data_IF_299329694349
#
_entry.id   IF_299329694349
#
_cell.length_a   1.000
_cell.length_b   1.000
_cell.length_c   1.000
_cell.angle_alpha   90.00
_cell.angle_beta   90.00
_cell.angle_gamma   90.00
#
_symmetry.space_group_name_H-M   'P 1'
#
loop_
_entity.id
_entity.type
_entity.pdbx_description
1 polymer ?
#
# COMPACT_ATOMS: atom_id res chain seq x y z
N UNK A 1 15.37 25.05 -6.67
CA UNK A 1 14.57 23.93 -7.73
C UNK A 1 14.83 22.89 -7.01
N UNK A 2 13.99 22.85 -5.70
CA UNK A 2 13.69 21.67 -5.12
C UNK A 2 11.90 21.42 -4.29
N UNK A 3 10.85 22.24 -4.69
CA UNK A 3 10.24 22.37 -4.16
C UNK A 3 8.97 21.75 -4.73
N UNK A 4 9.41 21.63 -5.87
CA UNK A 4 7.57 20.97 -6.69
C UNK A 4 7.33 19.62 -6.86
N UNK A 5 8.45 18.04 -6.40
CA UNK A 5 7.98 17.00 -6.70
C UNK A 5 7.24 16.62 -4.91
N UNK A 6 7.15 17.28 -3.68
CA UNK A 6 6.30 16.48 -2.76
C UNK A 6 5.11 16.87 -2.74
N UNK A 7 4.90 18.19 -3.71
CA UNK A 7 3.19 18.45 -3.72
C UNK A 7 2.26 18.06 -4.51
N UNK A 8 3.30 17.22 -5.61
CA UNK A 8 2.42 16.00 -6.05
C UNK A 8 2.34 14.72 -5.34
N UNK A 9 3.15 13.75 -4.89
CA UNK A 9 2.85 13.18 -3.96
C UNK A 9 1.49 13.19 -3.14
N UNK A 10 1.53 14.73 -2.46
CA UNK A 10 0.38 15.39 -1.18
C UNK A 10 -0.87 15.32 -2.34
N UNK A 11 -0.98 14.90 -3.68
CA UNK A 11 -1.87 15.05 -4.44
C UNK A 11 -2.17 13.73 -5.07
N UNK A 12 -1.46 12.65 -4.93
CA UNK A 12 -1.77 11.58 -5.40
C UNK A 12 -2.83 10.99 -4.45
N UNK A 13 -1.65 11.37 -2.83
CA UNK A 13 -2.68 10.65 -1.75
C UNK A 13 -3.76 11.20 -1.58
N UNK A 14 -4.12 12.20 -1.83
CA UNK A 14 -5.23 13.22 -1.66
C UNK A 14 -6.24 12.46 -2.71
N UNK A 15 -5.95 12.56 -3.72
CA UNK A 15 -6.97 11.72 -4.76
C UNK A 15 -7.26 9.84 -4.80
N UNK A 16 -6.09 9.61 -3.86
CA UNK A 16 -6.24 7.99 -3.69
C UNK A 16 -6.69 7.77 -2.84
N UNK A 17 -6.77 8.81 -1.57
CA UNK A 17 -7.90 8.56 -0.42
C UNK A 17 -9.59 9.40 -1.10
N UNK A 18 -9.74 9.99 -1.63
CA UNK A 18 -11.01 10.49 -1.96
C UNK A 18 -11.78 8.82 -3.08
N UNK A 19 -10.77 8.00 -3.93
CA UNK A 19 -11.43 7.10 -4.74
C UNK A 19 -11.60 6.26 -3.72
N UNK A 20 -10.43 5.79 -2.31
CA UNK A 20 -10.97 4.70 -1.77
C UNK A 20 -12.31 5.31 -0.68
N UNK A 21 -12.26 5.96 -0.54
CA UNK A 21 -13.75 6.98 0.27
C UNK A 21 -14.85 6.54 -0.35
N UNK A 22 -15.07 6.52 -1.84
CA UNK A 22 -15.95 6.48 -3.23
C UNK A 22 -16.25 4.60 -3.13
N UNK A 23 -14.91 4.10 -3.07
CA UNK A 23 -15.09 2.68 -2.80
C UNK A 23 -15.77 1.42 -1.47
N UNK A 24 -14.95 2.18 -0.60
CA UNK A 24 -15.11 2.02 1.20
C UNK A 24 -16.88 2.07 0.85
N UNK A 25 -17.26 3.47 0.72
CA UNK A 25 -18.85 3.63 0.87
C UNK A 25 -20.03 2.71 0.40
N UNK A 26 -19.42 1.61 -0.69
CA UNK A 26 -19.88 0.69 -1.66
C UNK A 26 -19.74 -0.56 -0.98
N UNK A 27 -18.85 -0.93 0.02
CA UNK A 27 -18.98 -1.88 0.32
C UNK A 27 -19.99 -1.92 1.88
N UNK A 28 -19.88 -0.65 2.91
CA UNK A 28 -20.36 -0.72 4.05
C UNK A 28 -21.53 -0.42 4.09
N UNK A 29 -22.87 -0.90 2.74
CA UNK A 29 -24.21 -1.00 2.66
C UNK A 29 -24.90 -2.08 3.30
N UNK A 30 -24.14 -3.19 4.18
CA UNK A 30 -24.99 -4.48 4.74
C UNK A 30 -24.00 -4.31 6.04
N UNK A 31 -24.05 -3.67 6.66
CA UNK A 31 -24.58 -3.41 8.14
C UNK A 31 -25.95 -3.89 8.61
N UNK A 32 -25.73 -5.32 8.83
CA UNK A 32 -26.78 -6.24 9.82
C UNK A 32 -25.97 -6.76 10.58
N UNK A 33 -26.69 -6.99 11.91
CA UNK A 33 -25.81 -7.69 12.70
C UNK A 33 -26.15 -9.43 12.43
N UNK A 34 -25.30 -10.19 11.68
CA UNK A 34 -24.77 -11.26 11.27
C UNK A 34 -24.27 -12.06 12.27
N UNK A 35 -24.94 -12.58 13.43
CA UNK A 35 -24.69 -14.40 13.59
C UNK A 35 -23.93 -15.09 12.49
N UNK A 36 -23.56 -15.86 12.99
CA UNK A 36 -22.75 -16.70 12.15
C UNK A 36 -22.34 -15.93 10.56
N UNK A 37 -20.62 -15.30 11.16
CA UNK A 37 -19.69 -15.48 10.03
C UNK A 37 -18.89 -16.73 10.41
N UNK A 38 -18.74 -17.69 9.91
CA UNK A 38 -18.03 -18.44 9.71
C UNK A 38 -16.54 -17.93 9.12
N UNK A 39 -15.67 -17.99 9.75
CA UNK A 39 -14.39 -17.53 9.74
C UNK A 39 -13.39 -18.29 8.18
N UNK A 40 -13.56 -17.08 7.22
CA UNK A 40 -12.66 -17.16 6.39
C UNK A 40 -11.41 -16.78 6.46
N UNK A 41 -10.41 -17.78 7.08
CA UNK A 41 -8.79 -17.12 7.72
C UNK A 41 -8.46 -16.64 6.29
N UNK A 42 -7.93 -15.89 5.41
CA UNK A 42 -7.33 -15.67 4.49
C UNK A 42 -6.40 -15.83 4.32
N UNK A 43 -5.42 -16.99 3.57
CA UNK A 43 -3.91 -16.49 3.63
C UNK A 43 -3.68 -15.45 3.37
N UNK A 44 -2.55 -15.32 4.28
CA UNK A 44 -1.92 -13.91 2.95
C UNK A 44 -0.94 -14.41 1.90
N UNK A 45 -0.60 -12.85 1.35
CA UNK A 45 -0.31 -13.03 0.41
C UNK A 45 0.96 -14.53 -0.34
N UNK A 46 2.41 -14.54 0.57
CA UNK A 46 2.82 -15.67 0.73
C UNK A 46 2.37 -16.95 0.56
N UNK A 47 1.42 -17.36 1.19
CA UNK A 47 0.78 -18.82 1.23
C UNK A 47 -0.59 -18.78 0.15
N UNK A 48 -0.45 -17.81 -0.74
CA UNK A 48 -1.35 -17.98 -1.44
C UNK A 48 -0.91 -19.12 -3.24
N UNK A 49 0.21 -20.01 -2.89
CA UNK A 49 0.65 -20.84 -3.24
C UNK A 49 1.30 -20.49 -4.51
N UNK A 50 1.72 -19.21 -4.90
CA UNK A 50 2.73 -18.67 -6.16
C UNK A 50 4.06 -19.84 -6.24
N UNK A 51 4.17 -20.42 -7.51
CA UNK A 51 5.29 -21.40 -7.54
C UNK A 51 6.93 -20.46 -7.78
N UNK A 52 7.73 -21.12 -7.21
CA UNK A 52 9.15 -20.68 -7.84
C UNK A 52 9.32 -19.97 -9.20
N UNK A 53 9.85 -19.06 -8.48
CA UNK A 53 10.43 -17.47 -9.75
C UNK A 53 8.81 -16.69 -9.69
N UNK A 54 7.76 -17.15 -8.85
CA UNK A 54 6.28 -16.02 -9.27
C UNK A 54 6.27 -15.40 -7.52
N UNK A 55 5.42 -14.57 -7.66
CA UNK A 55 5.11 -13.51 -6.28
C UNK A 55 3.56 -13.99 -6.72
N UNK A 56 2.73 -13.88 -5.48
CA UNK A 56 1.57 -13.34 -5.66
C UNK A 56 1.19 -11.97 -5.39
N UNK A 57 0.46 -11.22 -6.52
CA UNK A 57 -0.11 -9.96 -6.91
C UNK A 57 -1.73 -9.53 -6.50
N UNK A 58 -2.15 -8.57 -6.38
CA UNK A 58 -3.64 -8.12 -6.74
C UNK A 58 -3.66 -7.85 -7.72
N UNK A 59 -4.45 -7.93 -8.84
CA UNK A 59 -4.55 -7.26 -10.14
C UNK A 59 -4.29 -5.69 -10.06
N UNK A 60 -4.78 -5.23 -9.43
CA UNK A 60 -4.43 -3.49 -9.47
C UNK A 60 -2.65 -3.51 -9.33
N UNK A 61 -2.10 -4.58 -8.59
CA UNK A 61 -0.72 -4.15 -8.75
C UNK A 61 -0.28 -4.51 -10.10
N UNK A 62 -0.73 -5.71 -10.19
CA UNK A 62 0.03 -6.69 -11.50
C UNK A 62 -0.26 -5.32 -13.03
N UNK A 63 -1.36 -4.53 -13.01
CA UNK A 63 -1.87 -4.09 -13.94
C UNK A 63 -0.07 -2.79 -13.75
N UNK A 64 0.23 -2.28 -12.54
CA UNK A 64 0.97 -1.53 -12.31
C UNK A 64 2.28 -1.75 -12.98
N UNK A 65 2.65 -3.06 -12.53
CA UNK A 65 3.97 -3.66 -13.28
C UNK A 65 3.93 -4.20 -14.42
N UNK A 66 3.03 -4.42 -15.25
CA UNK A 66 2.92 -4.40 -16.63
C UNK A 66 2.53 -2.96 -17.42
N UNK A 67 2.58 -1.91 -16.66
CA UNK A 67 2.09 -0.86 -17.29
C UNK A 67 3.57 0.59 -17.60
N UNK A 68 4.50 -0.70 -16.33
CA UNK A 68 5.95 0.00 -16.72
C UNK A 68 6.29 0.22 -17.42
N UNK A 69 6.67 0.27 -18.64
CA UNK A 69 7.25 0.20 -20.29
C UNK A 69 6.74 1.58 -20.60
N UNK A 70 5.41 1.87 -20.85
CA UNK A 70 4.75 2.56 -21.19
C UNK A 70 4.84 4.16 -20.03
N UNK A 71 4.61 3.65 -18.90
CA UNK A 71 5.07 5.31 -17.86
C UNK A 71 6.30 5.22 -18.27
N UNK A 72 7.44 4.70 -18.65
CA UNK A 72 9.00 5.13 -18.63
C UNK A 72 8.86 6.52 -19.67
N UNK A 73 7.92 5.87 -20.73
CA UNK A 73 8.00 6.62 -21.98
C UNK A 73 7.33 8.26 -22.01
N UNK A 74 6.31 8.11 -21.07
CA UNK A 74 5.78 9.64 -20.02
C UNK A 74 6.60 10.24 -18.61
N UNK A 75 8.00 9.86 -18.63
CA UNK A 75 8.47 10.36 -17.34
C UNK A 75 8.23 11.70 -16.75
N UNK A 76 8.14 12.64 -18.09
CA UNK A 76 7.61 14.08 -17.50
C UNK A 76 6.34 14.78 -18.00
N UNK A 77 5.07 13.60 -17.82
CA UNK A 77 4.15 13.83 -18.22
C UNK A 77 3.64 13.99 -16.94
N UNK A 78 2.01 14.58 -16.80
CA UNK A 78 1.50 14.84 -15.87
C UNK A 78 0.57 13.88 -15.66
N UNK A 79 -0.85 14.12 -14.59
CA UNK A 79 -1.51 13.41 -14.50
C UNK A 79 -2.23 12.77 -15.62
N UNK A 80 -2.78 13.41 -16.90
CA UNK A 80 -2.96 13.00 -18.24
C UNK A 80 -2.41 11.78 -18.40
N UNK A 81 -0.89 12.21 -18.61
CA UNK A 81 -0.13 10.86 -19.11
C UNK A 81 -0.15 9.61 -18.40
N UNK A 82 -0.24 9.48 -17.38
CA UNK A 82 -0.62 8.94 -16.35
C UNK A 82 -1.87 7.14 -16.70
N UNK A 83 -3.38 8.79 -16.68
CA UNK A 83 -4.21 8.16 -17.31
C UNK A 83 -4.27 7.36 -18.60
N UNK A 84 -3.51 7.73 -19.74
CA UNK A 84 -3.37 7.47 -20.76
C UNK A 84 -2.89 6.36 -20.53
N UNK A 85 -1.56 6.21 -19.81
CA UNK A 85 -0.52 4.69 -19.95
C UNK A 85 -1.57 3.63 -19.83
N UNK A 86 -2.64 4.27 -18.30
CA UNK A 86 -2.99 3.07 -17.81
C UNK A 86 -4.22 2.47 -18.39
N UNK A 87 -4.72 3.19 -19.30
CA UNK A 87 -5.52 3.01 -20.79
C UNK A 87 -5.07 2.30 -21.55
N UNK A 88 -4.17 2.72 -22.12
CA UNK A 88 -3.02 1.99 -22.72
C UNK A 88 -2.73 0.39 -22.52
N UNK A 89 -2.09 0.59 -21.47
CA UNK A 89 -2.04 -0.86 -20.91
C UNK A 89 -3.08 -1.37 -20.79
N UNK A 90 -4.88 -0.98 -20.63
CA UNK A 90 -5.67 -1.96 -19.83
C UNK A 90 -6.13 -2.85 -21.36
N UNK A 91 -5.71 -1.81 -22.68
CA UNK A 91 -6.37 -2.14 -23.86
C UNK A 91 -5.38 -3.29 -24.11
N UNK A 92 -4.21 -3.49 -24.10
CA UNK A 92 -3.19 -3.84 -24.59
C UNK A 92 -3.48 -5.43 -23.69
N UNK A 93 -3.46 -5.45 -22.51
CA UNK A 93 -3.77 -6.88 -21.35
C UNK A 93 -4.45 -7.47 -21.91
N UNK A 94 -5.86 -6.45 -22.50
CA UNK A 94 -7.15 -7.24 -23.09
C UNK A 94 -6.39 -7.98 -24.31
N UNK A 95 -5.90 -7.19 -25.41
CA UNK A 95 -5.53 -7.63 -26.81
C UNK A 95 -4.81 -8.80 -26.38
N UNK A 96 -3.76 -9.18 -25.23
CA UNK A 96 -3.09 -9.84 -24.90
C UNK A 96 -3.81 -11.45 -24.61
N UNK A 97 -4.75 -11.26 -23.70
CA UNK A 97 -5.79 -12.15 -23.37
C UNK A 97 -6.47 -12.50 -24.13
N UNK A 98 -6.85 -12.06 -25.53
CA UNK A 98 -7.62 -12.30 -26.51
C UNK A 98 -6.67 -13.24 -27.22
N UNK A 99 -5.79 -12.90 -27.17
CA UNK A 99 -4.72 -13.64 -28.48
C UNK A 99 -4.47 -15.51 -27.86
N UNK A 100 -4.35 -14.79 -26.44
CA UNK A 100 -4.51 -16.31 -25.54
C UNK A 100 -5.80 -17.38 -25.96
N UNK A 101 -6.65 -16.68 -26.26
CA UNK A 101 -8.26 -17.27 -26.25
C UNK A 101 -8.33 -17.26 -28.41
N UNK A 102 -7.33 -17.45 -28.63
CA UNK A 102 -7.25 -17.32 -30.00
C UNK A 102 -8.26 -16.80 -30.74
N UNK A 103 -8.68 -15.49 -30.69
CA UNK A 103 -9.81 -14.77 -30.95
C UNK A 103 -9.06 -13.01 -31.46
N UNK A 104 -7.99 -13.31 -32.40
CA UNK A 104 -7.11 -12.29 -32.79
C UNK A 104 -7.77 -11.90 -34.02
N UNK A 105 -8.04 -10.05 -33.90
CA UNK A 105 -8.38 -9.03 -34.67
C UNK A 105 -7.71 -8.10 -35.03
N UNK A 106 -7.06 -7.91 -36.19
CA UNK A 106 -6.27 -7.27 -37.29
C UNK A 106 -7.29 -5.61 -37.21
N UNK A 107 -8.47 -5.56 -36.72
CA UNK A 107 -9.36 -4.40 -36.71
C UNK A 107 -8.84 -3.48 -35.36
N UNK A 108 -9.15 -4.41 -34.50
CA UNK A 108 -8.33 -3.79 -32.91
C UNK A 108 -7.01 -3.41 -32.80
N UNK A 109 -6.21 -4.30 -33.13
CA UNK A 109 -4.33 -4.17 -33.22
C UNK A 109 -4.26 -3.06 -33.89
N UNK A 110 -4.98 -2.34 -35.37
CA UNK A 110 -4.77 -1.33 -35.95
C UNK A 110 -5.58 -0.06 -35.13
N UNK A 111 -6.49 -0.47 -34.41
CA UNK A 111 -6.98 1.05 -33.70
C UNK A 111 -6.04 0.82 -32.47
N UNK A 112 -5.22 -0.19 -31.77
CA UNK A 112 -4.58 0.09 -30.52
C UNK A 112 -3.21 0.57 -31.19
N UNK A 113 -2.61 0.65 -32.24
CA UNK A 113 -1.43 1.32 -32.66
C UNK A 113 -1.67 2.90 -32.86
N UNK A 114 -2.82 2.94 -33.80
CA UNK A 114 -3.31 4.20 -33.87
C UNK A 114 -3.53 5.30 -32.68
N UNK A 115 -3.70 4.42 -31.68
CA UNK A 115 -3.77 5.10 -30.10
C UNK A 115 -2.70 5.15 -29.51
N UNK A 116 -1.60 4.02 -29.75
CA UNK A 116 -0.75 4.55 -28.77
C UNK A 116 0.46 5.58 -29.94
N UNK A 117 0.20 5.52 -31.27
CA UNK A 117 0.87 6.61 -31.77
C UNK A 117 0.68 8.00 -31.17
N UNK A 118 -0.78 8.30 -31.01
CA UNK A 118 -1.00 9.56 -31.03
C UNK A 118 -0.62 9.93 -29.76
N UNK A 119 -0.73 9.01 -28.36
CA UNK A 119 -0.75 9.11 -27.23
C UNK A 119 0.49 9.05 -26.91
N UNK A 120 1.28 8.56 -27.32
CA UNK A 120 2.90 8.39 -27.01
C UNK A 120 3.95 8.97 -27.86
N UNK A 121 3.50 9.83 -29.19
CA UNK A 121 4.40 10.43 -30.03
C UNK A 121 4.90 9.78 -30.44
N UNK A 122 4.71 8.76 -31.27
CA UNK A 122 6.16 7.23 -31.76
C UNK A 122 5.24 7.22 -33.29
N UNK A 123 6.54 7.10 -34.12
CA UNK A 123 6.37 7.09 -35.21
C UNK A 123 5.67 5.40 -35.35
N UNK A 124 4.95 4.93 -36.91
CA UNK A 124 4.75 3.93 -36.85
C UNK A 124 5.84 2.32 -36.27
N UNK A 125 6.74 2.48 -36.71
CA UNK A 125 7.97 1.14 -36.08
C UNK A 125 7.97 1.36 -34.66
N UNK A 126 8.26 2.50 -34.31
CA UNK A 126 8.08 2.67 -32.67
C UNK A 126 6.86 1.89 -31.76
N UNK A 127 5.83 2.35 -32.34
CA UNK A 127 4.84 2.02 -31.54
C UNK A 127 4.27 0.25 -31.92
N UNK A 128 4.51 -0.15 -33.37
CA UNK A 128 4.57 -1.65 -33.46
C UNK A 128 5.81 -1.99 -32.89
N UNK A 129 7.00 -1.37 -32.40
CA UNK A 129 7.82 -2.05 -31.04
C UNK A 129 7.56 -2.58 -29.97
N UNK A 130 6.83 -0.65 -29.56
CA UNK A 130 6.65 -1.27 -28.16
C UNK A 130 4.90 -2.32 -28.38
N UNK A 131 4.38 -1.94 -28.82
CA UNK A 131 3.07 -2.99 -29.38
C UNK A 131 3.62 -4.36 -28.86
N UNK A 132 4.74 -5.26 -29.46
CA UNK A 132 4.89 -6.44 -30.16
C UNK A 132 5.52 -6.41 -27.82
N UNK A 133 6.28 -5.50 -28.09
CA UNK A 133 6.78 -5.74 -26.74
C UNK A 133 5.95 -6.02 -25.34
N UNK A 134 5.22 -5.44 -25.71
CA UNK A 134 3.30 -5.19 -24.49
C UNK A 134 3.17 -6.99 -24.67
N UNK A 135 2.88 -6.92 -25.77
CA UNK A 135 1.98 -8.57 -25.83
C UNK A 135 2.96 -9.89 -25.46
N UNK A 136 4.39 -9.37 -25.85
CA UNK A 136 5.49 -10.44 -25.01
C UNK A 136 5.84 -10.52 -23.53
N UNK A 137 5.62 -9.25 -23.06
CA UNK A 137 5.77 -8.62 -21.68
C UNK A 137 4.34 -9.46 -20.64
N UNK A 138 3.25 -9.29 -21.57
CA UNK A 138 2.29 -10.40 -20.60
C UNK A 138 2.25 -11.55 -20.31
N UNK A 139 3.13 -12.29 -21.53
CA UNK A 139 2.80 -13.33 -21.91
C UNK A 139 3.65 -14.18 -20.43
N UNK A 140 5.04 -12.89 -20.69
CA UNK A 140 6.19 -13.75 -19.61
C UNK A 140 5.70 -12.91 -18.53
N UNK A 141 5.18 -11.87 -18.07
CA UNK A 141 5.12 -11.89 -16.51
C UNK A 141 4.10 -12.37 -15.77
N UNK A 142 3.26 -13.14 -16.54
CA UNK A 142 1.87 -14.14 -16.46
C UNK A 142 1.26 -14.75 -17.02
N UNK A 143 2.13 -15.91 -17.13
CA UNK A 143 2.08 -17.54 -17.88
C UNK A 143 0.64 -18.50 -17.56
N UNK A 144 0.01 -18.09 -18.65
CA UNK A 144 -1.51 -18.89 -18.42
C UNK A 144 -1.66 -20.05 -18.02
N UNK A 145 -0.30 -20.70 -17.91
CA UNK A 145 -0.37 -22.06 -17.41
C UNK A 145 -0.24 -22.06 -15.76
N UNK A 146 0.27 -21.24 -14.93
CA UNK A 146 -0.08 -21.05 -13.83
C UNK A 146 -0.70 -20.48 -13.06
N UNK A 147 -1.48 -19.37 -13.62
CA UNK A 147 -2.29 -18.19 -13.36
C UNK A 147 -3.45 -19.17 -12.18
N UNK A 148 -3.73 -18.37 -11.08
CA UNK A 148 -5.09 -19.19 -9.92
C UNK A 148 -6.24 -19.38 -10.51
N UNK A 149 -6.79 -19.87 -10.99
CA UNK A 149 -8.28 -20.13 -11.47
C UNK A 149 -9.07 -19.17 -10.11
N UNK A 150 -10.26 -18.66 -10.71
CA UNK A 150 -10.97 -17.73 -10.11
C UNK A 150 -10.99 -16.81 -8.72
N UNK A 151 -9.56 -16.32 -8.52
CA UNK A 151 -8.28 -15.67 -7.75
C UNK A 151 -9.19 -14.62 -7.97
N UNK A 152 -9.14 -13.44 -6.60
CA UNK A 152 -8.34 -11.74 -7.05
C UNK A 152 -7.08 -11.61 -7.28
N UNK A 153 -5.98 -12.61 -6.76
CA UNK A 153 -4.96 -12.80 -7.12
C UNK A 153 -4.49 -13.07 -8.20
N UNK A 154 -2.85 -13.01 -9.23
CA UNK A 154 -2.45 -13.56 -9.67
C UNK A 154 -1.25 -13.53 -9.92
N UNK A 155 -0.45 -14.72 -10.08
CA UNK A 155 0.97 -15.21 -9.96
C UNK A 155 1.77 -14.08 -10.97
N UNK A 156 2.62 -13.18 -10.49
CA UNK A 156 3.56 -12.58 -11.43
C UNK A 156 5.08 -13.19 -11.70
N UNK A 157 5.70 -12.98 -12.27
CA UNK A 157 6.97 -13.41 -12.34
C UNK A 157 8.17 -12.71 -11.79
N UNK A 158 8.86 -13.44 -10.87
CA UNK A 158 10.16 -12.05 -10.36
C UNK A 158 10.90 -11.50 -11.42
N UNK A 159 11.21 -10.67 -11.76
CA UNK A 159 12.01 -9.95 -12.84
C UNK A 159 13.65 -9.70 -12.11
N UNK A 160 13.40 -9.54 -11.05
CA UNK A 160 14.56 -9.47 -10.14
C UNK A 160 14.81 -9.84 -8.88
N UNK A 161 15.86 -10.75 -8.48
CA UNK A 161 16.08 -11.30 -6.84
C UNK A 161 16.57 -10.07 -6.24
N UNK A 162 15.69 -9.52 -4.74
CA UNK A 162 16.03 -8.55 -4.27
C UNK A 162 17.32 -9.45 -3.08
N UNK A 163 18.11 -8.77 -2.49
CA UNK A 163 18.81 -9.29 -1.53
C UNK A 163 18.04 -8.21 -0.40
N UNK A 164 17.18 -8.63 0.72
CA UNK A 164 15.96 -7.82 1.83
C UNK A 164 16.86 -8.44 3.00
N UNK A 165 17.70 -7.66 3.29
CA UNK A 165 18.26 -7.57 4.83
C UNK A 165 17.61 -6.88 5.80
N UNK A 166 17.19 -6.93 7.22
CA UNK A 166 16.69 -6.41 8.01
C UNK A 166 17.16 -5.21 8.01
N UNK A 167 16.05 -4.59 8.56
CA UNK A 167 16.47 -2.70 9.05
C UNK A 167 17.48 -2.97 10.03
N UNK A 168 18.63 -1.86 9.40
CA UNK A 168 19.61 -1.27 10.09
C UNK A 168 19.27 -0.69 11.71
N UNK A 169 19.22 -1.04 12.98
CA UNK A 169 18.86 0.34 14.01
C UNK A 169 20.29 0.70 14.66
N UNK A 170 21.55 0.02 14.37
CA UNK A 170 22.48 1.15 14.34
C UNK A 170 21.94 2.77 13.82
N UNK A 171 21.99 2.21 12.94
CA UNK A 171 21.42 3.75 12.13
C UNK A 171 19.83 5.01 12.49
N UNK A 172 19.35 4.04 14.27
CA UNK A 172 18.92 5.02 14.61
C UNK A 172 19.47 5.49 15.66
N UNK A 173 20.09 6.88 15.24
CA UNK A 173 20.61 7.79 16.28
C UNK A 173 18.89 8.41 16.82
N UNK A 174 18.32 8.79 17.87
CA UNK A 174 17.53 9.40 18.15
C UNK A 174 17.94 9.75 19.68
N UNK A 175 18.12 10.55 19.97
CA UNK A 175 17.32 11.48 21.17
C UNK A 175 16.88 10.31 22.43
N UNK A 176 17.09 9.93 23.34
CA UNK A 176 16.35 9.31 24.61
C UNK A 176 15.55 10.37 25.20
N UNK A 177 15.32 11.79 25.51
CA UNK A 177 14.95 12.91 25.93
C UNK A 177 13.42 12.81 25.55
N UNK A 178 12.82 12.55 26.95
CA UNK A 178 11.24 12.91 26.60
C UNK A 178 10.53 14.21 25.87
N UNK A 179 10.31 14.11 24.61
CA UNK A 179 9.54 15.68 24.42
C UNK A 179 8.16 15.90 24.74
N UNK A 180 8.06 16.64 25.93
CA UNK A 180 6.59 16.77 26.55
C UNK A 180 5.80 17.25 25.48
N UNK A 181 4.44 17.14 25.66
CA UNK A 181 3.41 17.51 24.72
C UNK A 181 2.76 18.89 24.48
N UNK A 182 2.95 19.37 23.79
CA UNK A 182 2.33 20.73 23.67
C UNK A 182 0.81 20.99 23.40
N UNK A 183 0.38 22.11 23.14
CA UNK A 183 -1.61 22.15 22.92
C UNK A 183 -1.78 22.03 21.79
N UNK A 184 -1.01 21.40 20.46
CA UNK A 184 -1.72 20.61 19.54
C UNK A 184 -1.67 19.60 19.90
N UNK A 185 -0.52 18.41 20.29
CA UNK A 185 -0.43 17.42 20.94
C UNK A 185 -1.13 17.08 21.84
N UNK A 186 -1.59 17.98 22.63
CA UNK A 186 -2.59 16.93 23.34
C UNK A 186 -4.13 17.29 23.16
N UNK A 187 -4.23 18.54 22.02
CA UNK A 187 -5.65 18.10 21.35
C UNK A 187 -5.61 16.91 20.23
N UNK A 188 -4.50 17.06 19.52
CA UNK A 188 -4.64 15.81 18.59
C UNK A 188 -4.72 14.62 19.81
N UNK A 189 -4.17 14.09 20.70
CA UNK A 189 -4.61 13.20 21.96
C UNK A 189 -6.01 13.14 21.92
N UNK A 190 -6.56 13.98 22.46
CA UNK A 190 -8.38 14.09 23.01
C UNK A 190 -9.10 13.71 21.64
N UNK A 191 -8.32 14.24 20.84
CA UNK A 191 -9.48 13.95 19.21
C UNK A 191 -9.30 12.34 18.79
N UNK A 192 -7.68 11.65 18.97
CA UNK A 192 -7.89 10.42 18.77
C UNK A 192 -8.46 9.27 20.31
N UNK A 193 -8.56 10.01 21.50
CA UNK A 193 -9.44 9.50 22.13
C UNK A 193 -10.98 9.17 22.05
N UNK A 194 -11.35 10.39 21.44
CA UNK A 194 -12.84 10.70 20.70
C UNK A 194 -13.04 9.16 19.60
N UNK A 195 -12.23 9.62 18.74
CA UNK A 195 -12.06 8.72 17.30
C UNK A 195 -12.49 6.73 18.30
N UNK A 196 -11.23 6.41 19.28
CA UNK A 196 -11.48 5.17 19.97
C UNK A 196 -12.92 4.68 20.34
N UNK A 197 -13.66 6.08 21.21
CA UNK A 197 -14.83 6.24 22.02
C UNK A 197 -16.35 5.90 21.28
N UNK A 198 -15.91 6.64 19.94
CA UNK A 198 -16.71 6.81 19.40
C UNK A 198 -17.19 4.96 18.83
N UNK A 199 -15.57 4.18 18.31
CA UNK A 199 -15.47 3.00 17.25
C UNK A 199 -16.21 2.29 18.56
N UNK A 200 -15.33 2.30 20.16
CA UNK A 200 -15.94 1.42 21.20
C UNK A 200 -17.90 1.59 21.34
N UNK A 201 -18.09 2.66 20.94
CA UNK A 201 -19.61 2.83 20.79
C UNK A 201 -20.22 2.20 19.91
N UNK A 202 -19.53 1.25 19.12
CA UNK A 202 -20.36 0.79 17.54
C UNK A 202 -20.87 1.85 16.72
N UNK A 203 -20.58 2.98 17.00
CA UNK A 203 -20.42 4.10 15.76
C UNK A 203 -20.82 3.54 14.52
N UNK A 204 -21.41 4.02 13.43
CA UNK A 204 -21.44 3.96 12.40
C UNK A 204 -19.91 4.45 11.53
N UNK A 205 -19.37 4.38 10.72
CA UNK A 205 -18.13 4.54 9.98
C UNK A 205 -18.58 5.73 9.42
N UNK A 206 -19.52 5.72 8.85
CA UNK A 206 -20.06 7.66 7.81
C UNK A 206 -20.27 8.70 9.16
N UNK A 207 -20.63 8.42 10.02
CA UNK A 207 -20.46 9.17 11.32
C UNK A 207 -18.93 9.38 11.74
N UNK A 208 -18.11 8.52 11.94
CA UNK A 208 -16.69 9.51 12.42
C UNK A 208 -15.82 8.95 11.09
N UNK A 209 -16.39 9.81 9.97
CA UNK A 209 -15.25 9.25 9.04
C UNK A 209 -14.10 10.55 8.62
N UNK A 210 -15.20 11.60 9.15
CA UNK A 210 -14.29 13.33 8.80
C UNK A 210 -13.43 13.51 9.95
N UNK A 211 -13.62 12.85 11.09
CA UNK A 211 -12.29 12.79 11.90
C UNK A 211 -11.71 11.93 11.67
N UNK A 212 -11.73 10.67 11.38
CA UNK A 212 -11.12 9.54 11.06
C UNK A 212 -9.82 10.40 9.86
N UNK A 213 -10.12 11.19 9.09
CA UNK A 213 -9.63 11.23 8.34
C UNK A 213 -8.32 12.38 8.37
N UNK A 214 -9.05 13.87 9.43
CA UNK A 214 -8.45 14.94 9.25
C UNK A 214 -7.40 14.12 10.42
N UNK A 215 -7.42 13.27 11.23
CA UNK A 215 -6.85 12.44 12.33
C UNK A 215 -5.39 11.86 11.59
N UNK A 216 -5.63 11.75 9.88
CA UNK A 216 -4.83 10.75 9.62
C UNK A 216 -2.89 11.81 9.43
N UNK A 217 -3.97 12.92 8.70
CA UNK A 217 -2.54 13.86 8.38
C UNK A 217 -2.25 14.67 9.46
N UNK A 218 -3.05 15.08 9.90
CA UNK A 218 -2.29 16.09 11.66
C UNK A 218 -1.37 14.89 12.20
N UNK A 219 -2.24 13.66 12.84
CA UNK A 219 -0.77 12.83 13.06
C UNK A 219 0.27 12.36 12.87
N UNK A 220 0.21 12.14 11.02
CA UNK A 220 1.43 12.19 10.27
C UNK A 220 2.62 13.23 10.81
N UNK A 221 1.73 14.70 10.54
CA UNK A 221 2.80 16.13 10.27
C UNK A 221 3.68 16.04 11.93
N UNK A 222 2.30 15.60 12.97
CA UNK A 222 3.05 15.72 14.63
C UNK A 222 4.14 14.89 14.64
N UNK A 223 4.16 13.49 14.45
CA UNK A 223 5.07 12.45 14.40
C UNK A 223 6.31 12.87 13.50
N UNK A 224 6.26 13.28 12.59
CA UNK A 224 7.44 13.83 11.67
C UNK A 224 8.47 15.13 12.41
N UNK A 225 7.89 15.69 12.73
CA UNK A 225 7.80 17.09 14.05
C UNK A 225 8.86 16.26 15.00
N UNK A 226 8.14 15.10 15.73
CA UNK A 226 8.65 14.42 16.51
C UNK A 226 9.66 13.95 16.86
N UNK A 227 10.01 13.15 15.43
CA UNK A 227 11.41 12.49 14.75
C UNK A 227 12.15 13.92 14.53
N UNK A 228 12.32 14.79 13.61
CA UNK A 228 13.45 15.74 13.85
C UNK A 228 14.04 16.47 15.24
N UNK A 229 12.77 16.41 15.98
CA UNK A 229 13.09 16.77 17.49
C UNK A 229 13.96 16.33 17.91
N UNK A 230 13.70 14.87 17.98
CA UNK A 230 14.67 13.43 18.18
C UNK A 230 16.12 13.69 17.75
N UNK A 231 16.39 14.73 17.24
CA UNK A 231 17.28 14.19 16.28
C UNK A 231 17.64 13.42 15.34
N UNK A 232 16.45 13.14 14.34
CA UNK A 232 16.94 11.80 13.36
C UNK A 232 17.49 12.17 12.11
N UNK A 233 18.49 11.30 11.83
CA UNK A 233 19.44 11.35 10.91
C UNK A 233 19.24 11.04 9.72
N UNK A 234 17.82 10.15 9.46
CA UNK A 234 17.30 9.71 8.96
C UNK A 234 16.05 10.75 8.21
N UNK A 235 15.86 10.13 6.55
CA UNK A 235 14.70 10.61 6.07
C UNK A 235 13.12 10.55 6.91
N UNK A 236 12.85 11.38 7.56
CA UNK A 236 11.50 11.12 8.56
C UNK A 236 10.56 10.96 7.57
N UNK A 237 10.03 11.04 5.85
CA UNK A 237 9.38 10.47 5.60
C UNK A 237 9.38 9.11 5.55
N UNK A 238 10.39 8.29 5.31
CA UNK A 238 10.41 7.10 5.06
C UNK A 238 10.05 6.41 6.50
N UNK A 239 9.44 6.88 7.81
CA UNK A 239 8.51 6.55 8.61
C UNK A 239 7.42 7.08 8.53
N UNK A 240 7.21 7.91 8.52
CA UNK A 240 6.15 8.57 8.92
C UNK A 240 5.04 8.59 7.64
N UNK A 241 5.49 7.95 6.08
CA UNK A 241 4.06 7.90 5.35
C UNK A 241 3.41 6.84 5.74
N UNK A 242 4.01 5.93 6.59
CA UNK A 242 3.94 4.40 6.57
C UNK A 242 2.27 4.99 7.69
N UNK A 243 2.23 5.84 8.54
CA UNK A 243 0.77 6.01 9.00
C UNK A 243 -0.15 5.91 8.52
N UNK A 244 -0.17 6.18 7.16
CA UNK A 244 -1.57 6.21 6.52
C UNK A 244 -1.95 4.88 6.48
N UNK A 245 -1.35 4.17 6.16
CA UNK A 245 -1.92 2.57 5.57
C UNK A 245 -2.30 2.10 7.08
N UNK A 246 -1.58 2.59 8.03
CA UNK A 246 -1.63 1.43 9.53
C UNK A 246 -2.98 2.71 9.88
N UNK A 247 -3.41 3.37 9.91
CA UNK A 247 -4.58 4.01 10.43
C UNK A 247 -5.42 3.75 9.67
N UNK A 248 -4.93 3.17 8.49
CA UNK A 248 -6.41 2.58 7.25
C UNK A 248 -6.78 1.06 7.69
N UNK A 249 -6.03 0.63 8.18
CA UNK A 249 -5.56 -0.74 8.67
C UNK A 249 -6.53 -0.92 10.36
N UNK A 250 -6.23 -0.23 11.14
CA UNK A 250 -6.55 -0.22 11.96
C UNK A 250 -7.66 0.38 12.41
N UNK A 251 -8.62 1.39 11.94
CA UNK A 251 -9.18 2.31 11.62
C UNK A 251 -10.75 2.29 10.65
N UNK A 252 -9.65 2.00 9.33
CA UNK A 252 -10.60 1.77 8.29
C UNK A 252 -10.61 0.55 7.52
N UNK A 253 -10.62 -0.34 8.06
CA UNK A 253 -10.44 -1.85 7.94
C UNK A 253 -11.23 -2.21 9.06
N UNK A 254 -12.23 -3.70 8.30
CA UNK A 254 -13.07 -4.23 9.21
C UNK A 254 -12.16 -5.23 9.75
N UNK A 255 -12.34 -5.57 11.10
CA UNK A 255 -11.65 -6.51 11.83
C UNK A 255 -12.86 -7.24 12.57
N UNK A 256 -12.42 -8.35 13.13
CA UNK A 256 -13.12 -9.36 13.68
C UNK A 256 -13.68 -8.52 15.33
N UNK A 257 -12.29 -8.51 15.80
CA UNK A 257 -12.43 -7.25 16.99
C UNK A 257 -12.34 -6.20 16.85
N UNK A 258 -13.34 -5.11 17.75
CA UNK A 258 -12.97 -3.74 18.27
C UNK A 258 -11.63 -3.72 18.31
N UNK A 259 -10.51 -2.69 17.65
CA UNK A 259 -9.55 -2.85 17.68
C UNK A 259 -9.12 -1.05 18.08
N UNK A 260 -8.32 -0.41 18.66
CA UNK A 260 -7.70 1.19 18.41
C UNK A 260 -6.38 0.56 18.56
N UNK A 261 -5.66 1.90 18.35
CA UNK A 261 -4.06 2.23 18.69
C UNK A 261 -3.73 1.93 20.53
N UNK A 262 -4.41 1.59 21.41
CA UNK A 262 -4.00 1.25 22.82
C UNK A 262 -4.18 -0.30 23.22
N UNK A 263 -5.50 -0.73 21.43
CA UNK A 263 -4.94 -2.33 21.85
C UNK A 263 -5.70 -2.99 20.71
N UNK A 264 -3.84 -3.72 20.44
CA UNK A 264 -4.14 -4.50 18.87
C UNK A 264 -3.41 -5.83 18.98
N UNK A 265 -4.22 -6.77 18.81
CA UNK A 265 -3.80 -7.77 18.89
C UNK A 265 -3.01 -8.89 18.34
N UNK A 266 -1.94 -9.08 18.77
CA UNK A 266 -0.92 -10.11 18.07
C UNK A 266 -0.98 -10.54 16.63
N UNK A 267 -2.17 -10.88 16.56
CA UNK A 267 -2.65 -11.78 14.82
C UNK A 267 -3.15 -10.51 14.14
N UNK A 268 -3.41 -9.18 14.48
CA UNK A 268 -3.35 -8.23 13.32
C UNK A 268 -2.47 -7.35 13.30
N UNK A 269 -0.93 -7.49 13.92
CA UNK A 269 0.27 -7.70 13.55
C UNK A 269 0.69 -8.71 12.35
N UNK A 270 0.65 -9.48 12.53
CA UNK A 270 0.68 -10.70 11.32
C UNK A 270 -0.13 -10.51 10.20
N UNK A 271 -1.64 -9.90 10.56
CA UNK A 271 -2.11 -10.03 8.95
C UNK A 271 -1.76 -8.63 8.32
N UNK A 272 -1.53 -7.35 9.63
CA UNK A 272 -0.98 -6.36 8.67
C UNK A 272 0.07 -6.21 8.07
N UNK A 273 1.34 -7.18 8.31
CA UNK A 273 2.77 -7.37 7.64
C UNK A 273 2.45 -8.42 6.42
N UNK A 274 1.77 -9.76 6.86
CA UNK A 274 1.88 -10.61 5.73
C UNK A 274 0.86 -10.57 4.53
N UNK A 275 0.07 -9.62 4.81
CA UNK A 275 -1.08 -9.55 3.65
C UNK A 275 -1.17 -7.47 3.68
N UNK A 276 -2.18 -7.09 4.48
CA UNK A 276 -2.57 -6.09 4.21
C UNK A 276 -1.59 -4.44 3.83
N UNK A 277 -0.31 -4.45 4.25
CA UNK A 277 0.55 -3.72 3.99
C UNK A 277 1.10 -3.80 2.48
N UNK A 278 1.62 -5.29 2.32
CA UNK A 278 1.83 -5.95 1.10
C UNK A 278 0.70 -5.74 0.00
N UNK A 279 -0.56 -5.75 -0.11
CA UNK A 279 -1.46 -5.70 -1.17
C UNK A 279 -1.69 -4.05 -1.60
N UNK A 280 -1.82 -2.94 -0.20
CA UNK A 280 -2.29 -1.76 -0.37
C UNK A 280 -1.32 -0.42 -0.68
N UNK A 281 0.48 -1.13 -0.59
CA UNK A 281 1.18 -0.34 -0.98
C UNK A 281 2.08 -1.22 -1.80
N UNK A 282 2.86 0.34 -2.46
CA UNK A 282 3.40 0.00 -3.80
C UNK A 282 5.01 0.32 -3.50
N UNK A 283 5.74 -0.62 -2.66
CA UNK A 283 6.89 -0.29 -2.07
C UNK A 283 7.71 -0.65 -3.11
N UNK A 284 9.43 -0.15 -3.26
CA UNK A 284 10.59 -1.03 -3.40
C UNK A 284 10.71 -2.25 -2.22
N UNK A 285 10.95 -3.71 -2.03
CA UNK A 285 11.15 -4.40 -1.33
C UNK A 285 11.96 -3.71 -0.20
N UNK A 286 13.22 -3.63 -0.11
CA UNK A 286 13.57 -2.74 0.85
C UNK A 286 13.50 -1.65 1.83
N UNK A 287 12.16 -0.88 1.22
CA UNK A 287 11.42 0.14 1.61
C UNK A 287 10.48 -0.46 2.61
N UNK A 288 9.96 -1.86 2.52
CA UNK A 288 9.12 -2.63 3.47
C UNK A 288 9.64 -3.33 4.91
N UNK A 289 11.24 -3.06 4.84
CA UNK A 289 11.80 -3.16 6.34
C UNK A 289 11.77 -1.74 7.18
N UNK A 290 11.18 -0.86 6.71
CA UNK A 290 11.65 0.04 7.44
C UNK A 290 9.40 0.73 7.89
N UNK A 291 9.09 -0.23 8.01
CA UNK A 291 7.64 -0.49 8.58
C UNK A 291 7.95 -0.87 9.80
N UNK A 292 8.28 -2.00 10.36
CA UNK A 292 8.53 -2.23 11.74
C UNK A 292 9.20 -1.30 13.00
N UNK A 293 10.06 -0.41 12.47
CA UNK A 293 11.20 0.88 13.27
C UNK A 293 9.91 1.63 13.56
N UNK A 294 9.25 1.81 11.89
CA UNK A 294 8.47 2.98 12.32
C UNK A 294 7.28 3.13 12.71
N UNK A 295 6.57 1.64 13.11
CA UNK A 295 5.12 1.44 13.85
C UNK A 295 6.06 1.57 15.53
N UNK A 296 7.47 0.98 16.09
CA UNK A 296 7.55 1.04 17.13
C UNK A 296 8.41 2.85 17.46
N UNK A 297 8.45 3.41 16.44
CA UNK A 297 8.88 4.93 16.92
C UNK A 297 7.70 5.66 17.03
N UNK A 298 6.24 5.23 16.44
CA UNK A 298 5.56 5.46 16.26
C UNK A 298 4.83 5.64 17.58
N UNK A 299 4.95 4.26 18.04
CA UNK A 299 4.12 4.24 19.65
C UNK A 299 5.13 4.83 20.57
N UNK A 300 6.53 4.75 20.42
CA UNK A 300 6.72 5.53 21.38
C UNK A 300 6.75 6.91 21.05
N UNK A 301 6.31 7.85 20.20
CA UNK A 301 5.47 9.10 20.15
C UNK A 301 4.20 9.26 20.85
N UNK A 302 3.61 8.24 20.75
CA UNK A 302 1.86 8.12 21.27
C UNK A 302 2.30 8.39 23.14
N UNK A 303 3.06 7.08 23.07
CA UNK A 303 3.32 7.39 24.76
C UNK A 303 3.84 8.81 24.97
N UNK A 304 5.05 9.10 24.29
CA UNK A 304 5.04 10.51 25.05
C UNK A 304 4.68 11.71 24.77
N UNK A 305 3.30 11.75 24.66
CA UNK A 305 2.27 12.60 24.05
C UNK A 305 1.23 12.28 24.80
N UNK A 306 1.27 11.59 25.80
CA UNK A 306 0.51 10.89 26.81
C UNK A 306 -0.67 10.18 26.24
N UNK A 307 -1.25 9.73 24.86
CA UNK A 307 -1.98 8.67 24.51
C UNK A 307 -2.36 7.70 25.02
N UNK A 308 -0.79 6.87 25.23
CA UNK A 308 -0.69 5.35 25.79
C UNK A 308 0.00 5.95 27.04
N UNK A 309 -0.35 4.72 28.08
CA UNK A 309 0.51 4.74 29.56
C UNK A 309 1.77 4.10 29.21
N UNK A 310 2.79 3.05 28.34
CA UNK A 310 2.98 2.43 27.62
C UNK A 310 3.20 1.81 26.35
N UNK A 311 4.07 2.11 25.72
CA UNK A 311 4.57 1.12 24.29
C UNK A 311 5.10 0.37 24.17
N UNK A 312 5.79 -0.34 25.34
CA UNK A 312 6.54 -1.69 25.76
C UNK A 312 5.88 -2.95 24.98
N UNK A 313 4.65 -3.50 25.69
CA UNK A 313 3.99 -4.32 25.05
C UNK A 313 3.74 -4.14 23.69
N UNK A 314 3.14 -3.19 22.96
CA UNK A 314 3.09 -3.09 21.55
C UNK A 314 4.88 -3.32 20.48
N UNK A 315 5.74 -2.58 20.97
CA UNK A 315 6.91 -2.44 20.42
C UNK A 315 7.60 -4.31 20.65
N UNK A 316 7.14 -4.91 21.63
CA UNK A 316 7.28 -6.12 21.66
C UNK A 316 6.46 -6.80 20.87
N UNK A 317 5.54 -6.97 20.84
CA UNK A 317 4.91 -7.53 19.58
C UNK A 317 5.31 -7.46 18.26
N UNK A 318 5.68 -5.84 18.21
CA UNK A 318 6.08 -5.41 16.39
C UNK A 318 7.54 -6.51 16.32
N UNK A 319 8.28 -5.93 17.21
CA UNK A 319 9.73 -7.15 17.27
C UNK A 319 9.73 -8.60 17.30
N UNK A 320 8.39 -9.01 17.74
CA UNK A 320 7.83 -10.70 17.63
C UNK A 320 7.97 -10.47 15.85
N UNK A 321 6.93 -9.98 15.93
CA UNK A 321 6.68 -9.96 14.01
C UNK A 321 7.88 -10.13 13.25
N UNK A 322 8.60 -9.14 13.45
CA UNK A 322 9.51 -8.23 12.62
C UNK A 322 10.26 -9.35 11.87
N UNK A 323 11.27 -10.28 12.40
CA UNK A 323 11.54 -11.67 11.72
C UNK A 323 10.63 -12.47 10.54
N UNK A 324 9.78 -12.62 11.37
CA UNK A 324 9.08 -12.69 10.51
C UNK A 324 8.62 -12.56 8.84
N UNK A 325 8.10 -11.28 9.03
CA UNK A 325 8.05 -10.50 8.22
C UNK A 325 8.80 -10.64 7.26
N UNK A 326 10.51 -10.40 7.78
CA UNK A 326 11.68 -10.66 6.66
C UNK A 326 11.65 -11.72 5.70
N UNK A 327 11.20 -12.82 6.58
CA UNK A 327 10.85 -13.76 5.97
C UNK A 327 9.83 -14.14 4.62
N UNK A 328 8.20 -13.89 4.90
CA UNK A 328 7.37 -12.98 4.09
C UNK A 328 7.99 -12.29 2.82
N UNK A 329 8.65 -11.41 3.40
CA UNK A 329 9.44 -10.41 2.00
C UNK A 329 10.25 -10.96 1.05
N UNK A 330 10.95 -12.08 1.97
CA UNK A 330 12.18 -12.95 0.96
C UNK A 330 11.58 -13.78 0.22
N UNK A 331 10.41 -14.22 0.65
CA UNK A 331 9.45 -15.42 -0.17
C UNK A 331 8.90 -14.38 -1.16
N UNK A 332 8.01 -13.30 -1.04
CA UNK A 332 8.02 -12.53 -2.09
C UNK A 332 8.33 -11.68 -3.09
N UNK A 333 10.16 -11.39 -2.86
CA UNK A 333 10.90 -10.79 -3.71
C UNK A 333 12.10 -11.21 -4.22
N UNK A 334 12.65 -12.00 -3.00
CA UNK A 334 13.92 -12.90 -3.51
C UNK A 334 13.65 -13.91 -4.86
#
# INVERSE_FOLDING_TARGET
MAKKKKADIGKRRAKSKQEAQKKRKLRLVKSRPRHDVQISHRPGLPHLGAPEGFRSIPFAQAMMEYAKPLMELLEQGGKEAFDDAMQAAMVLWNYALSLEEGHESRKIEKDILKTMRASFDLDETAAQALFTKMIERHGYLFPPDIQPKGSPFMFIRKEVRHIIRPFDYDTLDLSDDIIPPDRKDKALVERINKLDSQISAGIEYDKYESLFLSLKDECQARFERWLVDKGSSQDVALFSDCLHIYFDFIYGYMHDDTITLKCVPFIYFVEFFEDFLLRKMMAGPNEYVYWPPALKLFYGFLQEKGYLESSKNIADDISKVEPYFIEVLKKQFS
#
